data_IF_012319871463
#
_entry.id   IF_012319871463
#
_cell.length_a   1.000
_cell.length_b   1.000
_cell.length_c   1.000
_cell.angle_alpha   90.00
_cell.angle_beta   90.00
_cell.angle_gamma   90.00
#
_symmetry.space_group_name_H-M   'P 1'
#
loop_
_entity.id
_entity.type
_entity.pdbx_description
1 polymer ?
#
# COMPACT_ATOMS: atom_id res chain seq x y z
N UNK A 1 0.18 -3.55 -0.94
CA UNK A 1 -1.21 -2.58 -0.42
C UNK A 1 -0.48 -0.76 -1.17
N UNK A 2 0.97 -0.51 -0.61
CA UNK A 2 1.41 0.17 -1.17
C UNK A 2 1.62 1.19 -2.42
N UNK A 3 2.11 -0.19 -3.34
CA UNK A 3 1.89 0.36 -4.20
C UNK A 3 0.73 0.48 -5.55
N UNK A 4 -0.64 -0.22 -4.88
CA UNK A 4 -1.88 -0.72 -5.12
C UNK A 4 -2.48 1.02 -4.97
N UNK A 5 -2.33 1.24 -4.10
CA UNK A 5 -2.80 2.75 -3.71
C UNK A 5 -2.29 3.86 -4.38
N UNK A 6 -0.83 3.90 -4.42
CA UNK A 6 0.06 4.72 -5.21
C UNK A 6 -0.98 4.59 -6.60
N UNK A 7 -0.97 3.90 -7.42
CA UNK A 7 -1.94 3.41 -8.56
C UNK A 7 -3.43 4.16 -8.70
N UNK A 8 -4.19 4.00 -7.30
CA UNK A 8 -5.33 4.65 -7.30
C UNK A 8 -5.68 5.62 -6.76
N UNK A 9 -4.41 6.21 -6.20
CA UNK A 9 -3.89 8.10 -6.12
C UNK A 9 -3.57 9.16 -7.49
N UNK A 10 -2.94 7.70 -8.32
CA UNK A 10 -2.98 8.69 -9.49
C UNK A 10 -4.02 9.37 -10.26
N UNK A 11 -5.27 8.30 -9.94
CA UNK A 11 -6.58 9.02 -10.84
C UNK A 11 -7.07 10.04 -10.08
N UNK A 12 -5.92 11.05 -9.39
CA UNK A 12 -6.57 12.24 -8.60
C UNK A 12 -5.98 13.34 -9.72
N UNK A 13 -4.77 12.92 -10.25
CA UNK A 13 -3.79 13.78 -11.42
C UNK A 13 -4.21 13.37 -12.58
N UNK A 14 -4.40 12.38 -12.76
CA UNK A 14 -4.48 11.72 -14.50
C UNK A 14 -5.81 11.24 -14.81
N UNK A 15 -6.34 11.43 -16.05
CA UNK A 15 -7.58 11.15 -16.45
C UNK A 15 -7.52 9.68 -16.33
N UNK A 16 -7.01 8.76 -17.10
CA UNK A 16 -6.57 7.86 -17.24
C UNK A 16 -5.20 7.34 -17.23
N UNK A 17 -5.51 5.73 -16.43
CA UNK A 17 -4.19 4.95 -15.96
C UNK A 17 -4.46 3.79 -16.20
N UNK A 18 -3.31 3.12 -16.89
CA UNK A 18 -3.46 1.70 -17.29
C UNK A 18 -2.41 0.77 -16.69
N UNK A 19 -2.73 -0.29 -16.32
CA UNK A 19 -1.76 -1.24 -15.60
C UNK A 19 -1.95 -2.47 -15.64
N UNK A 20 -0.22 -2.83 -15.90
CA UNK A 20 -0.26 -4.35 -15.97
C UNK A 20 0.94 -5.01 -15.22
N UNK A 21 0.37 -5.89 -14.83
CA UNK A 21 0.69 -6.83 -13.58
C UNK A 21 0.83 -7.80 -13.46
N UNK A 22 1.85 -8.70 -12.86
CA UNK A 22 1.81 -10.07 -13.38
C UNK A 22 3.31 -11.19 -12.34
N UNK A 23 3.66 -12.20 -12.13
CA UNK A 23 4.86 -12.45 -11.87
C UNK A 23 6.07 -12.83 -13.02
N UNK A 24 7.07 -12.58 -11.63
CA UNK A 24 8.48 -12.44 -12.48
C UNK A 24 9.14 -14.05 -11.48
N UNK A 25 9.65 -14.70 -12.60
CA UNK A 25 11.01 -15.58 -11.85
C UNK A 25 12.25 -15.48 -12.17
N UNK A 26 12.88 -14.58 -11.43
CA UNK A 26 14.10 -14.05 -11.92
C UNK A 26 15.20 -14.80 -11.42
N UNK A 27 16.20 -15.47 -12.35
CA UNK A 27 17.86 -16.23 -11.98
C UNK A 27 18.21 -15.52 -10.94
N UNK A 28 18.93 -16.50 -10.27
CA UNK A 28 20.12 -16.31 -9.53
C UNK A 28 21.30 -16.64 -10.14
N UNK A 29 22.69 -16.18 -9.84
CA UNK A 29 23.46 -16.33 -10.53
C UNK A 29 24.49 -17.29 -9.38
N UNK A 30 24.82 -18.35 -9.86
CA UNK A 30 25.72 -19.43 -9.03
C UNK A 30 27.13 -19.21 -8.75
N UNK A 31 28.08 -19.84 -7.64
CA UNK A 31 29.76 -18.93 -7.79
C UNK A 31 30.33 -19.83 -9.03
N UNK A 32 29.77 -20.36 -9.73
CA UNK A 32 30.33 -20.71 -11.24
C UNK A 32 29.65 -20.02 -12.17
N UNK A 33 29.13 -19.11 -11.74
CA UNK A 33 28.55 -18.13 -13.15
C UNK A 33 27.49 -18.55 -13.86
N UNK A 34 26.90 -19.85 -13.26
CA UNK A 34 25.77 -20.10 -14.15
C UNK A 34 24.69 -19.63 -13.65
N UNK A 35 23.49 -19.54 -14.68
CA UNK A 35 22.33 -19.14 -14.10
C UNK A 35 20.99 -19.80 -13.58
N UNK A 36 20.42 -19.98 -12.77
CA UNK A 36 19.40 -20.87 -12.87
C UNK A 36 17.97 -20.37 -11.90
N UNK A 37 17.08 -20.51 -12.50
CA UNK A 37 15.86 -20.02 -12.22
C UNK A 37 14.88 -21.02 -10.85
N UNK A 38 14.80 -20.74 -10.11
CA UNK A 38 14.44 -21.52 -8.68
C UNK A 38 13.32 -20.94 -8.09
N UNK A 39 11.85 -21.88 -7.85
CA UNK A 39 11.00 -21.53 -7.50
C UNK A 39 10.35 -22.81 -6.57
N UNK A 40 9.60 -22.24 -5.00
CA UNK A 40 8.66 -23.25 -4.92
C UNK A 40 7.27 -23.44 -5.55
N UNK A 41 6.59 -25.11 -5.59
CA UNK A 41 5.26 -24.84 -5.86
C UNK A 41 4.73 -25.61 -4.97
N UNK A 42 3.41 -24.66 -4.62
CA UNK A 42 2.37 -25.22 -3.08
C UNK A 42 1.07 -25.86 -3.76
N UNK A 43 0.76 -26.37 -2.90
CA UNK A 43 -0.63 -27.64 -2.91
C UNK A 43 -0.27 -29.01 -3.58
N UNK A 44 -1.31 -29.10 -3.85
CA UNK A 44 -1.55 -30.50 -5.11
C UNK A 44 -1.27 -30.14 -6.23
N UNK A 45 -1.93 -29.28 -6.56
CA UNK A 45 -1.69 -29.05 -8.15
C UNK A 45 -0.21 -28.30 -8.43
N UNK A 46 0.48 -28.05 -7.82
CA UNK A 46 1.73 -27.54 -7.91
C UNK A 46 1.59 -25.90 -8.45
N UNK A 47 1.03 -25.32 -7.67
CA UNK A 47 0.78 -23.47 -7.68
C UNK A 47 2.41 -22.86 -7.98
N UNK A 48 3.16 -22.24 -8.90
CA UNK A 48 4.39 -21.68 -9.06
C UNK A 48 3.90 -20.86 -7.99
N UNK A 49 5.43 -20.28 -6.85
CA UNK A 49 5.38 -19.32 -6.18
C UNK A 49 6.52 -18.46 -6.90
N UNK A 50 6.15 -17.15 -7.44
CA UNK A 50 6.87 -15.83 -8.03
C UNK A 50 7.94 -15.86 -7.41
N UNK A 51 9.01 -15.07 -7.50
CA UNK A 51 10.56 -14.90 -7.22
C UNK A 51 10.11 -13.08 -6.71
N UNK A 52 9.61 -12.62 -7.88
CA UNK A 52 9.32 -11.30 -8.16
C UNK A 52 8.02 -11.04 -8.36
N UNK A 53 7.31 -9.72 -8.71
CA UNK A 53 6.34 -9.55 -8.57
C UNK A 53 6.60 -7.79 -9.75
N UNK A 54 6.07 -7.92 -10.72
CA UNK A 54 6.07 -6.92 -11.82
C UNK A 54 4.76 -5.69 -12.10
N UNK A 55 4.99 -4.57 -11.95
CA UNK A 55 3.90 -3.43 -12.15
C UNK A 55 4.48 -2.37 -13.05
N UNK A 56 3.31 -2.57 -14.07
CA UNK A 56 3.50 -1.24 -15.66
C UNK A 56 2.26 -0.59 -15.06
N UNK A 57 3.16 0.95 -15.07
CA UNK A 57 1.71 2.06 -14.70
C UNK A 57 1.96 3.17 -15.62
N UNK A 58 1.29 3.46 -16.95
CA UNK A 58 0.92 4.14 -17.97
C UNK A 58 -0.22 4.94 -17.55
N UNK A 59 -0.13 6.28 -17.47
CA UNK A 59 -0.93 7.65 -16.64
C UNK A 59 -0.97 8.46 -17.84
N UNK A 60 -2.35 8.82 -18.46
CA UNK A 60 -2.57 10.21 -19.17
C UNK A 60 -3.37 10.97 -18.70
N UNK A 61 -3.20 12.31 -18.88
CA UNK A 61 -4.14 13.51 -18.52
C UNK A 61 -4.60 13.74 -19.83
N UNK A 62 -5.97 13.66 -20.30
CA UNK A 62 -6.89 14.00 -20.99
C UNK A 62 -6.68 15.77 -21.37
N UNK A 63 -6.59 16.60 -20.28
CA UNK A 63 -6.50 17.91 -20.31
C UNK A 63 -5.80 18.76 -20.41
N UNK A 64 -4.01 18.12 -20.50
CA UNK A 64 -2.43 18.70 -20.59
C UNK A 64 -2.52 18.26 -21.91
N UNK A 65 -2.73 16.84 -22.26
CA UNK A 65 -1.79 15.29 -23.10
C UNK A 65 -0.53 15.22 -22.05
N UNK A 66 -0.24 15.31 -21.00
CA UNK A 66 0.65 14.86 -20.48
C UNK A 66 0.70 12.94 -20.44
N UNK A 67 1.62 12.83 -20.52
CA UNK A 67 1.98 10.69 -20.94
C UNK A 67 2.97 10.55 -19.55
N UNK A 68 2.94 9.71 -18.68
CA UNK A 68 4.13 8.89 -17.86
C UNK A 68 3.89 7.68 -17.71
N UNK A 69 4.71 6.80 -17.72
CA UNK A 69 5.22 5.33 -17.21
C UNK A 69 5.90 5.22 -16.38
N UNK A 70 5.93 3.52 -15.38
CA UNK A 70 6.50 3.47 -14.76
C UNK A 70 6.47 2.61 -14.25
N UNK A 71 7.56 1.29 -14.82
CA UNK A 71 7.81 -0.42 -14.44
C UNK A 71 8.34 -0.16 -12.70
N UNK A 72 7.96 -0.89 -12.11
CA UNK A 72 8.38 -1.46 -10.78
C UNK A 72 8.87 -3.71 -10.63
N UNK A 73 9.62 -3.73 -10.34
CA UNK A 73 9.79 -5.45 -9.93
C UNK A 73 10.38 -5.06 -8.40
N UNK A 74 9.34 -6.05 -7.64
CA UNK A 74 9.23 -6.35 -6.39
C UNK A 74 9.82 -7.56 -6.39
N UNK A 75 10.33 -7.78 -4.91
CA UNK A 75 10.49 -8.72 -4.40
C UNK A 75 8.96 -9.93 -3.80
N UNK A 76 9.11 -10.99 -4.10
CA UNK A 76 7.54 -11.60 -3.53
C UNK A 76 8.24 -12.32 -1.92
N UNK A 77 7.99 -11.20 -0.88
CA UNK A 77 8.69 -11.30 0.07
C UNK A 77 8.66 -10.08 0.95
N UNK A 78 8.32 -10.29 2.20
CA UNK A 78 8.44 -8.43 2.96
C UNK A 78 9.37 -7.66 2.83
N UNK A 79 9.02 -6.80 2.13
CA UNK A 79 9.57 -5.75 2.21
C UNK A 79 10.22 -4.91 3.78
N UNK A 80 10.82 -5.14 4.38
CA UNK A 80 11.61 -4.55 5.55
C UNK A 80 11.77 -3.68 5.24
N UNK A 81 11.95 -1.89 6.31
CA UNK A 81 12.01 -1.05 6.60
C UNK A 81 10.68 -0.21 5.32
N UNK A 82 10.85 0.72 5.92
CA UNK A 82 9.66 1.57 4.32
C UNK A 82 10.32 1.75 3.53
N UNK A 83 10.45 0.99 2.55
CA UNK A 83 11.35 0.93 1.62
C UNK A 83 10.62 1.68 0.69
N UNK A 84 11.33 2.36 -0.17
CA UNK A 84 10.72 3.43 -1.26
C UNK A 84 9.97 3.26 -2.54
N UNK A 85 9.16 3.21 -2.91
CA UNK A 85 8.44 2.79 -4.51
C UNK A 85 9.73 3.26 -5.11
N UNK A 86 10.61 4.50 -5.44
CA UNK A 86 11.39 4.74 -5.95
C UNK A 86 12.38 3.60 -5.72
N UNK A 87 12.89 2.56 -5.19
CA UNK A 87 13.84 2.26 -5.12
C UNK A 87 13.55 0.91 -5.76
N UNK A 88 12.36 0.53 -6.40
CA UNK A 88 11.90 -0.38 -7.03
C UNK A 88 11.46 0.01 -8.91
N UNK A 89 11.77 1.38 -8.58
CA UNK A 89 11.50 1.55 -10.45
C UNK A 89 13.10 0.95 -11.29
N UNK A 90 12.65 0.24 -12.31
CA UNK A 90 13.49 -0.13 -13.22
C UNK A 90 12.55 0.34 -14.70
N UNK A 91 13.71 0.15 -15.79
CA UNK A 91 13.45 0.56 -17.03
C UNK A 91 12.16 -0.65 -17.63
N UNK A 92 11.25 -0.14 -18.13
CA UNK A 92 10.46 -1.55 -19.10
C UNK A 92 10.84 -2.68 -19.56
N UNK A 93 11.90 -2.17 -20.11
CA UNK A 93 12.28 -3.13 -21.11
C UNK A 93 13.41 -4.19 -19.72
N UNK A 94 13.47 -4.46 -18.84
CA UNK A 94 13.78 -4.99 -17.48
C UNK A 94 12.93 -5.73 -17.74
N UNK A 95 11.73 -5.42 -17.25
CA UNK A 95 10.20 -6.01 -17.07
C UNK A 95 9.96 -6.97 -18.45
N UNK A 96 10.36 -6.59 -19.93
CA UNK A 96 9.96 -6.85 -20.68
C UNK A 96 10.85 -8.42 -21.03
N UNK A 97 11.70 -8.00 -20.54
CA UNK A 97 13.43 -8.80 -20.93
C UNK A 97 12.81 -10.35 -19.82
N UNK A 98 12.26 -9.93 -18.62
CA UNK A 98 12.20 -11.32 -17.78
C UNK A 98 10.97 -11.42 -17.81
N UNK A 99 10.08 -10.92 -18.81
CA UNK A 99 8.81 -11.42 -18.40
C UNK A 99 8.28 -12.38 -19.81
N UNK A 100 9.19 -12.13 -20.44
CA UNK A 100 9.10 -12.55 -21.92
C UNK A 100 7.69 -11.55 -23.04
N UNK A 101 7.39 -11.00 -22.15
CA UNK A 101 6.04 -10.16 -22.62
C UNK A 101 6.85 -8.77 -23.52
N UNK A 102 5.32 -8.40 -24.39
CA UNK A 102 5.41 -6.91 -24.97
C UNK A 102 4.75 -5.92 -24.60
N UNK A 103 5.24 -5.12 -23.72
CA UNK A 103 4.24 -4.03 -22.99
C UNK A 103 4.07 -2.89 -23.40
N UNK A 104 2.73 -2.14 -24.11
CA UNK A 104 2.45 -0.93 -24.21
C UNK A 104 3.25 -0.85 -25.74
N UNK A 105 3.23 -2.19 -26.65
CA UNK A 105 3.56 -2.13 -27.99
C UNK A 105 3.61 -0.67 -29.06
N UNK A 106 2.58 -0.45 -28.91
CA UNK A 106 1.56 0.85 -29.57
C UNK A 106 2.03 2.17 -29.09
N UNK A 107 2.76 1.92 -27.77
CA UNK A 107 3.09 2.98 -27.28
C UNK A 107 3.95 3.85 -28.03
N UNK A 108 4.29 4.91 -28.53
CA UNK A 108 5.88 5.34 -29.13
C UNK A 108 6.46 5.94 -28.19
N UNK A 109 7.55 5.97 -28.37
CA UNK A 109 8.57 6.64 -27.54
C UNK A 109 8.38 5.79 -25.79
N UNK A 110 7.73 4.81 -25.64
CA UNK A 110 7.55 4.57 -24.10
C UNK A 110 8.84 4.18 -23.35
N UNK A 111 9.96 4.16 -24.08
CA UNK A 111 11.46 3.88 -23.29
C UNK A 111 11.78 5.65 -22.91
N UNK A 112 12.04 6.25 -23.39
CA UNK A 112 11.78 7.14 -23.31
C UNK A 112 10.82 8.74 -21.96
N UNK A 113 9.67 7.83 -22.08
CA UNK A 113 8.78 8.17 -21.40
C UNK A 113 9.19 9.07 -20.24
N UNK A 114 8.13 10.31 -19.51
CA UNK A 114 8.91 10.74 -18.34
C UNK A 114 8.43 9.91 -17.17
N UNK A 115 8.97 9.54 -16.69
CA UNK A 115 8.63 8.66 -15.06
C UNK A 115 7.58 8.95 -14.69
N UNK A 116 6.77 8.12 -13.70
CA UNK A 116 5.97 9.07 -12.91
C UNK A 116 6.30 8.61 -11.47
N UNK A 117 7.74 7.95 -11.04
CA UNK A 117 8.44 8.03 -10.23
C UNK A 117 10.06 7.31 -10.11
N UNK A 118 10.55 7.85 -9.33
CA UNK A 118 12.21 7.77 -9.39
C UNK A 118 12.79 8.94 -9.38
N UNK A 119 14.43 8.88 -10.22
CA UNK A 119 15.40 9.66 -10.03
C UNK A 119 14.95 10.52 -11.51
N UNK A 120 14.81 11.72 -10.99
CA UNK A 120 14.59 12.85 -12.29
C UNK A 120 13.08 13.20 -12.37
N UNK A 121 11.87 13.03 -11.01
CA UNK A 121 11.01 13.21 -10.78
C UNK A 121 11.18 14.24 -10.20
N UNK A 122 10.27 15.56 -9.67
CA UNK A 122 10.44 16.86 -8.86
C UNK A 122 10.40 15.98 -7.45
N UNK A 123 10.93 16.93 -6.41
CA UNK A 123 10.66 16.12 -5.17
C UNK A 123 8.77 15.91 -4.62
N UNK A 124 8.20 16.82 -5.00
CA UNK A 124 6.52 16.74 -4.72
C UNK A 124 5.90 15.63 -5.62
N UNK A 125 6.77 15.02 -6.83
CA UNK A 125 6.36 13.87 -7.48
C UNK A 125 6.90 12.02 -7.39
N UNK A 126 7.80 12.45 -6.08
CA UNK A 126 8.45 11.23 -6.01
C UNK A 126 7.17 9.97 -5.58
N UNK A 127 7.28 8.86 -5.22
CA UNK A 127 6.54 7.86 -5.31
C UNK A 127 7.21 7.40 -3.27
N UNK A 128 8.06 8.29 -2.77
CA UNK A 128 8.47 7.65 -1.59
C UNK A 128 7.69 8.18 -0.37
N UNK A 129 6.93 7.15 0.44
CA UNK A 129 6.97 6.99 1.95
C UNK A 129 6.43 8.45 2.80
N UNK A 130 6.51 9.51 2.78
CA UNK A 130 6.22 10.17 3.91
C UNK A 130 4.60 10.64 3.77
N UNK A 131 3.79 10.62 3.02
CA UNK A 131 2.24 10.70 3.26
C UNK A 131 1.40 9.91 3.48
N UNK A 132 1.92 7.95 3.11
CA UNK A 132 1.33 7.25 2.99
C UNK A 132 1.02 6.28 4.36
N UNK A 133 2.23 6.16 5.07
CA UNK A 133 2.31 5.49 5.95
C UNK A 133 1.26 5.76 7.15
N UNK A 134 1.16 7.10 8.04
CA UNK A 134 -0.08 7.02 8.34
C UNK A 134 -1.68 6.63 7.84
N UNK A 135 -1.77 7.06 6.68
CA UNK A 135 -3.04 6.75 6.37
C UNK A 135 -3.31 5.02 6.01
N UNK A 136 -1.97 4.23 5.72
CA UNK A 136 -1.72 2.81 5.57
C UNK A 136 -2.16 2.29 6.94
N UNK A 137 -1.76 2.71 7.86
CA UNK A 137 -2.17 2.16 9.52
C UNK A 137 -3.62 2.61 9.73
N UNK A 138 -4.20 3.77 9.04
CA UNK A 138 -5.11 3.87 9.67
C UNK A 138 -6.03 3.35 8.63
N UNK A 139 -5.98 2.79 7.03
CA UNK A 139 -6.90 2.07 6.74
C UNK A 139 -6.87 0.38 7.51
N UNK A 140 -5.84 0.30 7.79
CA UNK A 140 -6.12 -1.18 8.18
C UNK A 140 -6.51 -1.19 9.29
N UNK A 141 -6.64 0.21 10.27
CA UNK A 141 -7.18 0.03 11.93
C UNK A 141 -8.99 0.51 11.54
N UNK A 142 -9.03 0.84 10.66
CA UNK A 142 -10.46 0.81 9.89
C UNK A 142 -10.82 -0.50 9.57
N UNK A 143 -10.10 -1.09 8.76
CA UNK A 143 -10.40 -2.43 8.47
C UNK A 143 -10.75 -3.54 9.42
N UNK A 144 -9.85 -3.26 10.64
CA UNK A 144 -10.18 -4.06 11.69
C UNK A 144 -11.99 -4.02 12.25
N UNK A 145 -12.34 -2.43 12.67
CA UNK A 145 -13.40 -2.12 12.70
C UNK A 145 -14.27 -2.44 11.85
N UNK A 146 -14.25 -2.85 10.45
CA UNK A 146 -15.45 -2.75 9.59
C UNK A 146 -15.69 -5.07 9.59
N UNK A 147 -14.08 -5.22 9.73
CA UNK A 147 -14.23 -6.80 9.86
C UNK A 147 -14.63 -7.53 11.81
N UNK A 148 -14.77 -7.10 12.44
CA UNK A 148 -15.04 -7.51 13.74
C UNK A 148 -16.51 -7.95 13.04
N UNK A 149 -16.50 -8.97 14.31
CA UNK A 149 -17.66 -9.82 13.68
C UNK A 149 -18.90 -9.73 15.13
N UNK A 150 -17.90 -9.66 16.35
CA UNK A 150 -19.04 -9.49 17.72
C UNK A 150 -18.06 -7.84 18.47
N UNK A 151 -18.97 -7.29 19.41
CA UNK A 151 -18.46 -6.58 20.38
C UNK A 151 -17.20 -6.51 21.34
N UNK A 152 -16.50 -7.71 21.00
CA UNK A 152 -15.28 -7.35 21.81
C UNK A 152 -14.47 -7.45 21.13
N UNK A 153 -14.50 -7.74 19.38
CA UNK A 153 -13.59 -7.38 18.57
C UNK A 153 -13.89 -6.61 18.20
N UNK A 154 -14.87 -5.47 17.91
CA UNK A 154 -15.14 -3.65 17.85
C UNK A 154 -14.31 -3.17 18.95
N UNK A 155 -14.56 -3.73 19.81
CA UNK A 155 -14.08 -3.12 21.54
C UNK A 155 -12.59 -3.11 21.23
N UNK A 156 -11.61 -4.03 21.24
CA UNK A 156 -10.04 -4.35 20.98
C UNK A 156 -9.91 -3.70 19.60
N UNK A 157 -10.58 -3.59 18.16
CA UNK A 157 -10.06 -3.00 17.62
C UNK A 157 -10.21 -1.41 17.62
N UNK A 158 -11.27 -0.59 18.56
CA UNK A 158 -11.13 0.50 18.73
C UNK A 158 -10.44 1.10 19.90
N UNK A 159 -9.84 0.21 21.04
CA UNK A 159 -9.02 0.25 21.88
C UNK A 159 -7.31 0.49 20.67
N UNK A 160 -7.20 -0.23 19.85
CA UNK A 160 -5.67 0.06 19.01
C UNK A 160 -6.20 1.36 18.25
N UNK A 161 -7.27 1.66 17.76
CA UNK A 161 -7.49 2.88 17.17
C UNK A 161 -7.20 4.12 18.18
N UNK A 162 -7.54 3.88 19.36
CA UNK A 162 -7.03 5.40 20.79
C UNK A 162 -6.03 5.10 20.82
N UNK A 163 -5.24 4.14 20.81
CA UNK A 163 -3.73 4.26 21.14
C UNK A 163 -2.78 4.86 20.14
N UNK A 164 -3.32 4.99 19.11
CA UNK A 164 -2.60 5.26 18.06
C UNK A 164 -3.44 6.85 17.38
N UNK A 165 -4.17 7.10 18.23
CA UNK A 165 -4.99 8.49 17.27
C UNK A 165 -3.91 9.38 17.23
N UNK A 166 -3.22 9.68 17.57
CA UNK A 166 -1.89 10.69 17.33
C UNK A 166 -1.34 10.68 16.06
N UNK A 167 -1.17 9.29 15.29
CA UNK A 167 -1.09 9.50 14.07
C UNK A 167 -2.07 9.29 12.99
N UNK A 168 -3.10 9.42 13.15
CA UNK A 168 -4.52 9.16 12.37
C UNK A 168 -5.05 10.30 11.70
N UNK A 169 -4.98 10.71 10.76
CA UNK A 169 -5.58 12.12 9.92
C UNK A 169 -6.92 12.04 9.89
N UNK A 170 -7.66 10.71 10.26
CA UNK A 170 -8.90 10.27 9.70
C UNK A 170 -10.02 9.64 11.10
N UNK A 171 -9.62 10.26 12.24
CA UNK A 171 -10.39 9.56 13.05
C UNK A 171 -12.09 10.12 12.84
N UNK A 172 -12.48 11.00 12.25
CA UNK A 172 -14.41 11.30 11.96
C UNK A 172 -14.58 9.86 11.04
N UNK A 173 -13.75 9.38 10.41
CA UNK A 173 -14.35 8.02 9.30
C UNK A 173 -14.41 7.03 10.71
N UNK A 174 -13.11 6.61 11.42
CA UNK A 174 -13.48 5.53 12.33
C UNK A 174 -14.58 5.79 13.26
N UNK A 175 -14.66 6.76 13.84
CA UNK A 175 -16.04 6.76 14.81
C UNK A 175 -17.23 6.79 14.02
N UNK A 176 -17.26 7.00 12.84
CA UNK A 176 -18.71 6.50 11.98
C UNK A 176 -18.78 5.56 11.65
N UNK A 177 -17.95 4.64 11.39
CA UNK A 177 -17.77 3.00 11.33
C UNK A 177 -17.62 2.29 12.88
N UNK A 178 -17.60 2.79 13.38
CA UNK A 178 -17.62 2.15 14.92
C UNK A 178 -18.97 2.43 15.41
N UNK A 179 -19.31 3.31 15.17
CA UNK A 179 -21.23 3.75 15.61
C UNK A 179 -22.11 2.76 14.88
N UNK A 180 -21.99 2.90 13.59
CA UNK A 180 -22.06 1.79 12.40
C UNK A 180 -22.55 0.89 12.85
N UNK A 181 -20.87 0.37 13.04
CA UNK A 181 -20.77 -1.64 13.34
C UNK A 181 -21.61 -1.76 15.00
N UNK A 182 -21.15 -1.21 16.04
CA UNK A 182 -21.76 -0.84 17.27
C UNK A 182 -23.48 -0.83 17.24
N UNK A 183 -24.31 -0.23 16.08
CA UNK A 183 -25.28 -0.39 15.90
C UNK A 183 -25.90 -1.61 15.48
N UNK A 184 -24.85 -1.87 14.45
CA UNK A 184 -25.48 -3.16 13.84
C UNK A 184 -25.22 -4.34 14.56
N UNK A 185 -24.52 -4.67 15.66
CA UNK A 185 -24.40 -5.73 16.46
C UNK A 185 -25.10 -5.30 18.18
N UNK A 186 -26.03 -4.12 17.99
CA UNK A 186 -26.27 -4.11 19.29
C UNK A 186 -25.44 -4.35 20.52
N UNK A 187 -24.35 -3.81 20.58
CA UNK A 187 -23.17 -3.37 21.61
C UNK A 187 -23.31 -2.28 22.26
N UNK A 188 -23.84 -2.96 23.54
CA UNK A 188 -23.95 -2.18 24.44
C UNK A 188 -22.71 -1.55 25.07
N UNK A 189 -22.28 -0.20 24.04
CA UNK A 189 -21.00 0.66 24.38
C UNK A 189 -21.10 2.08 23.86
N UNK A 190 -21.03 2.78 25.20
CA UNK A 190 -20.81 4.18 24.80
C UNK A 190 -19.35 4.63 24.82
N UNK A 191 -18.88 5.58 23.76
CA UNK A 191 -17.91 5.53 22.84
C UNK A 191 -16.97 6.18 24.66
N UNK A 192 -16.12 6.42 24.85
CA UNK A 192 -15.10 7.51 25.80
C UNK A 192 -15.19 8.75 25.44
N UNK A 193 -16.10 9.61 26.07
CA UNK A 193 -15.72 10.51 25.34
C UNK A 193 -14.34 11.73 25.70
N UNK A 194 -14.24 12.78 25.04
CA UNK A 194 -12.74 12.99 24.54
C UNK A 194 -12.22 13.30 25.79
N UNK A 195 -10.87 13.33 26.11
CA UNK A 195 -10.32 13.51 27.53
C UNK A 195 -10.59 14.31 28.49
N UNK A 196 -11.18 14.19 29.71
CA UNK A 196 -11.20 15.12 30.96
C UNK A 196 -9.61 14.86 31.29
N UNK A 197 -8.93 16.33 31.55
CA UNK A 197 -8.20 16.60 32.07
C UNK A 197 -7.80 15.76 33.18
N UNK A 198 -6.45 15.15 33.52
CA UNK A 198 -5.88 15.05 34.76
C UNK A 198 -5.52 16.22 35.50
N UNK A 199 -6.82 16.24 36.19
CA UNK A 199 -6.06 17.50 37.05
C UNK A 199 -7.91 17.56 38.37
N UNK A 200 -7.55 17.48 39.55
CA UNK A 200 -8.41 17.18 40.68
C UNK A 200 -8.85 15.45 40.94
N UNK A 201 -8.47 15.09 42.33
CA UNK A 201 -7.63 14.91 43.63
C UNK A 201 -8.03 14.25 44.31
N UNK A 202 -7.23 14.07 45.66
CA UNK A 202 -7.83 13.61 46.93
C UNK A 202 -6.88 13.55 47.86
N UNK A 203 -7.46 14.51 48.69
CA UNK A 203 -6.77 14.64 50.14
C UNK A 203 -7.68 13.53 50.52
N UNK A 204 -6.90 13.41 51.92
CA UNK A 204 -7.24 13.47 53.57
C UNK A 204 -8.38 12.45 53.64
N UNK A 205 -7.70 11.08 54.73
CA UNK A 205 -8.10 11.03 55.75
C UNK A 205 -7.07 9.76 56.40
N UNK A 206 -6.67 9.53 57.42
CA UNK A 206 -7.54 10.41 58.89
C UNK A 206 -8.03 9.05 59.28
N UNK A 207 -7.35 8.53 60.85
CA UNK A 207 -7.67 7.10 61.53
C UNK A 207 -6.50 6.84 62.43
#
# INVERSE_FOLDING_TARGET
MRLERFTKDLLKRYSDVYVVSGPLFLPTVQPDGTQIVQYPLIGKHGVAVPSHLFKVVYATDAATGEQRLSAFILPNGPLRGHADLDSFVVPISEVEKHSGLSLFPELAGRDAMRPLCGMGVRKGERCGIGHMDGRIEGWKLLGHLKLSSDCTELADAWSEVQQKQSKLDAMPVMQRELQRASSTMACEWTPPSKGKDASSGQAAAGG
#
